data_IF_664239081262
#
_entry.id   IF_664239081262
#
_cell.length_a   1.000
_cell.length_b   1.000
_cell.length_c   1.000
_cell.angle_alpha   90.00
_cell.angle_beta   90.00
_cell.angle_gamma   90.00
#
_symmetry.space_group_name_H-M   'P 1'
#
loop_
_entity.id
_entity.type
_entity.pdbx_description
1 polymer ?
#
# COMPACT_ATOMS: atom_id res chain seq x y z
N UNK A 1 5.43 -11.94 8.03
CA UNK A 1 5.78 -11.28 8.47
C UNK A 1 5.51 -12.21 9.62
N UNK A 2 7.23 -11.95 10.70
CA UNK A 2 6.84 -12.34 12.23
C UNK A 2 6.17 -11.52 12.93
N UNK A 3 5.09 -13.05 13.43
CA UNK A 3 3.89 -11.72 13.99
C UNK A 3 3.93 -12.55 15.82
N UNK A 4 2.88 -11.96 16.51
CA UNK A 4 2.71 -12.45 18.11
C UNK A 4 1.34 -11.84 17.99
N UNK A 5 0.38 -12.86 17.78
CA UNK A 5 -1.15 -12.91 18.78
C UNK A 5 -1.16 -12.92 20.37
N UNK A 6 -1.24 -11.52 20.35
CA UNK A 6 -1.85 -10.71 21.70
C UNK A 6 -2.95 -11.11 22.29
N UNK A 7 -4.05 -11.74 21.44
CA UNK A 7 -5.19 -11.69 22.32
C UNK A 7 -6.24 -12.22 20.83
N UNK A 8 -7.33 -12.73 20.79
CA UNK A 8 -8.22 -13.29 19.91
C UNK A 8 -7.71 -14.86 19.63
N UNK A 9 -8.48 -15.10 18.45
CA UNK A 9 -8.03 -16.37 17.69
C UNK A 9 -7.48 -16.11 16.16
N UNK A 10 -6.74 -16.80 15.32
CA UNK A 10 -6.35 -16.42 13.98
C UNK A 10 -7.38 -16.59 13.07
N UNK A 11 -8.05 -17.35 13.62
CA UNK A 11 -9.42 -18.00 12.75
C UNK A 11 -10.36 -16.87 12.76
N UNK A 12 -10.19 -15.52 12.99
CA UNK A 12 -11.28 -14.55 12.76
C UNK A 12 -10.90 -14.13 11.80
N UNK A 13 -12.42 -14.37 10.62
CA UNK A 13 -12.37 -14.00 9.72
C UNK A 13 -12.53 -12.39 9.18
N UNK A 14 -11.68 -11.51 7.98
CA UNK A 14 -11.28 -10.43 7.98
C UNK A 14 -11.59 -10.10 6.46
N UNK A 15 -13.21 -8.87 6.06
CA UNK A 15 -13.08 -8.84 5.15
C UNK A 15 -12.51 -7.60 4.21
N UNK A 16 -11.86 -7.04 4.75
CA UNK A 16 -10.88 -6.20 4.32
C UNK A 16 -10.33 -5.36 5.44
N UNK A 17 -8.87 -4.62 4.53
CA UNK A 17 -8.06 -3.90 5.66
C UNK A 17 -8.36 -1.95 5.62
N UNK A 18 -8.45 -1.64 6.60
CA UNK A 18 -8.17 0.01 6.78
C UNK A 18 -7.11 0.19 7.39
N UNK A 19 -6.51 1.60 7.77
CA UNK A 19 -5.36 2.38 8.18
C UNK A 19 -6.13 3.53 8.62
N UNK A 20 -7.37 3.96 8.10
CA UNK A 20 -7.92 5.12 8.76
C UNK A 20 -8.96 5.13 9.41
N UNK A 21 -9.18 5.19 10.59
CA UNK A 21 -9.95 5.18 12.00
C UNK A 21 -11.51 5.50 11.57
N UNK A 22 -12.21 6.24 10.95
CA UNK A 22 -13.29 6.86 10.02
C UNK A 22 -14.02 5.71 9.94
N UNK A 23 -13.07 4.98 8.75
CA UNK A 23 -13.98 3.56 8.01
C UNK A 23 -13.80 2.47 8.63
N UNK A 24 -13.95 2.66 9.95
CA UNK A 24 -14.34 1.24 11.20
C UNK A 24 -15.17 1.09 10.98
N UNK A 25 -15.43 -0.24 10.71
CA UNK A 25 -16.69 -0.88 10.54
C UNK A 25 -16.41 -2.73 10.93
N UNK A 26 -17.76 -3.35 11.29
CA UNK A 26 -17.43 -4.62 11.43
C UNK A 26 -17.26 -5.46 10.33
N UNK A 27 -16.52 -6.43 11.08
CA UNK A 27 -15.57 -7.46 9.84
C UNK A 27 -14.19 -7.05 9.11
N UNK A 28 -13.98 -5.97 9.36
CA UNK A 28 -12.29 -5.28 9.17
C UNK A 28 -10.97 -5.94 10.13
N UNK A 29 -10.07 -5.48 9.57
CA UNK A 29 -8.62 -5.44 10.24
C UNK A 29 -8.23 -4.04 10.36
N UNK A 30 -8.52 -3.21 11.53
CA UNK A 30 -7.70 -1.80 11.62
C UNK A 30 -5.84 -1.84 11.62
N UNK A 31 -5.25 -1.39 10.56
CA UNK A 31 -3.64 -1.48 10.86
C UNK A 31 -3.33 0.10 11.55
N UNK A 32 -2.91 -0.53 13.03
CA UNK A 32 -2.23 0.93 13.70
C UNK A 32 -1.01 1.16 13.13
N UNK A 33 -1.01 2.70 12.71
CA UNK A 33 0.21 2.77 11.56
C UNK A 33 0.46 3.61 12.58
N UNK A 34 2.46 3.56 13.18
CA UNK A 34 3.06 5.13 13.29
C UNK A 34 3.20 5.95 12.21
N UNK A 35 2.59 6.94 12.64
CA UNK A 35 2.35 8.44 11.62
C UNK A 35 4.15 9.30 12.14
N UNK A 36 4.34 10.09 11.20
CA UNK A 36 5.23 11.60 11.53
C UNK A 36 4.28 12.20 12.64
N UNK A 37 3.45 12.42 12.04
CA UNK A 37 2.33 13.55 13.26
C UNK A 37 1.46 12.88 14.19
N UNK A 38 1.20 11.70 14.10
CA UNK A 38 0.28 10.75 15.11
C UNK A 38 0.56 9.55 14.59
N UNK A 39 0.03 8.65 15.88
CA UNK A 39 -0.04 7.68 16.35
C UNK A 39 -1.66 6.75 16.55
N UNK A 40 -1.78 6.37 15.28
CA UNK A 40 -2.96 5.47 14.94
C UNK A 40 -3.50 4.69 16.17
N UNK A 41 -2.27 4.10 16.98
CA UNK A 41 -2.80 3.47 18.14
C UNK A 41 -4.17 4.06 19.15
N UNK A 42 -3.79 5.70 18.89
CA UNK A 42 -4.93 6.08 20.13
C UNK A 42 -6.55 5.85 19.74
N UNK A 43 -6.26 5.42 18.00
CA UNK A 43 -8.02 5.31 17.89
C UNK A 43 -7.91 3.64 18.09
N UNK A 44 -7.17 2.76 18.39
CA UNK A 44 -7.62 1.50 18.91
C UNK A 44 -8.79 1.13 19.54
N UNK A 45 -9.55 1.78 20.64
CA UNK A 45 -10.55 1.63 21.41
C UNK A 45 -11.64 2.15 20.52
N UNK A 46 -11.17 2.63 19.73
CA UNK A 46 -12.37 3.31 19.15
C UNK A 46 -12.99 2.68 18.26
N UNK A 47 -11.93 2.09 17.36
CA UNK A 47 -12.34 0.72 15.94
C UNK A 47 -12.73 -0.25 16.87
N UNK A 48 -12.37 -0.41 18.04
CA UNK A 48 -12.65 -2.05 18.22
C UNK A 48 -14.24 -1.55 18.50
N UNK A 49 -15.15 -0.51 19.55
CA UNK A 49 -16.13 -0.12 19.56
C UNK A 49 -17.26 -0.25 18.34
N UNK A 50 -16.48 0.43 17.59
CA UNK A 50 -16.99 -0.07 16.25
C UNK A 50 -17.24 -1.15 15.79
N UNK A 51 -16.86 -2.23 16.02
CA UNK A 51 -16.83 -4.06 15.71
C UNK A 51 -15.71 -4.22 15.08
N UNK A 52 -14.64 -3.65 14.35
CA UNK A 52 -13.49 -3.91 14.08
C UNK A 52 -13.17 -5.33 14.87
N UNK A 53 -13.02 -6.41 13.77
CA UNK A 53 -12.53 -7.98 14.52
C UNK A 53 -11.08 -8.04 14.64
N UNK A 54 -10.21 -7.49 13.68
CA UNK A 54 -9.00 -7.75 14.50
C UNK A 54 -8.12 -6.22 14.50
N UNK A 55 -7.35 -5.94 15.08
CA UNK A 55 -6.42 -5.09 15.22
C UNK A 55 -4.79 -5.01 15.14
N UNK A 56 -4.37 -4.77 13.86
CA UNK A 56 -2.49 -5.04 13.72
C UNK A 56 -1.97 -3.99 14.32
N UNK A 57 -1.11 -4.26 15.58
CA UNK A 57 -0.26 -3.11 16.58
C UNK A 57 1.37 -3.55 16.47
N UNK A 58 1.64 -1.96 16.06
CA UNK A 58 3.17 -2.32 16.71
C UNK A 58 3.90 -2.50 17.94
N UNK A 59 3.08 -1.93 18.47
CA UNK A 59 3.37 -1.34 19.97
C UNK A 59 2.38 -1.63 20.76
N UNK A 60 2.81 -2.25 22.47
CA UNK A 60 1.32 -2.44 23.18
C UNK A 60 0.54 -1.89 23.58
N UNK A 61 -0.52 -1.50 23.65
CA UNK A 61 -1.48 -1.26 23.85
C UNK A 61 -2.90 -1.78 25.08
N UNK A 62 -3.33 -0.82 25.75
CA UNK A 62 -4.33 -0.93 26.43
C UNK A 62 -5.10 -1.96 26.10
N UNK A 63 -5.86 -3.02 26.20
CA UNK A 63 -6.76 -3.77 25.84
C UNK A 63 -7.92 -4.14 26.74
N UNK A 64 -7.96 -3.61 28.23
CA UNK A 64 -9.04 -3.86 29.06
C UNK A 64 -10.64 -3.60 28.44
N UNK A 65 -10.34 -2.15 27.69
CA UNK A 65 -11.63 -2.02 26.99
C UNK A 65 -12.00 -2.69 25.79
N UNK A 66 -11.49 -3.50 25.29
CA UNK A 66 -11.74 -4.40 24.13
C UNK A 66 -11.65 -6.00 23.96
N UNK A 67 -12.39 -7.01 25.07
CA UNK A 67 -12.33 -8.23 25.44
C UNK A 67 -12.32 -9.03 24.19
N UNK A 68 -13.21 -8.49 22.92
CA UNK A 68 -13.60 -9.21 21.89
C UNK A 68 -12.80 -9.44 20.46
N UNK A 69 -11.90 -8.34 20.88
CA UNK A 69 -11.25 -7.94 19.42
C UNK A 69 -10.24 -8.71 19.27
N UNK A 70 -9.59 -9.42 18.37
CA UNK A 70 -8.35 -9.98 17.94
C UNK A 70 -7.38 -9.08 17.44
N UNK A 71 -6.15 -9.44 18.40
CA UNK A 71 -5.07 -8.05 18.73
C UNK A 71 -3.79 -9.00 17.53
N UNK A 72 -3.30 -8.31 16.75
CA UNK A 72 -1.81 -9.22 16.78
C UNK A 72 -0.36 -8.15 16.16
N UNK A 73 0.24 -8.99 17.22
CA UNK A 73 1.54 -7.42 17.09
C UNK A 73 2.12 -7.62 16.37
N UNK A 74 3.07 -6.63 15.45
CA UNK A 74 4.35 -7.10 14.85
C UNK A 74 5.21 -5.96 14.61
N UNK A 75 6.42 -5.76 13.78
CA UNK A 75 7.45 -5.17 13.80
C UNK A 75 7.37 -3.95 13.52
N UNK A 76 6.64 -3.92 12.24
CA UNK A 76 6.49 -3.19 11.04
C UNK A 76 4.71 -3.00 10.99
N UNK A 77 3.89 -2.04 11.30
CA UNK A 77 2.43 -2.12 10.73
C UNK A 77 2.79 -1.62 9.27
N UNK A 78 3.14 -1.09 8.73
CA UNK A 78 3.60 -0.78 7.49
C UNK A 78 3.64 -1.39 6.51
N UNK A 79 4.78 -2.62 7.07
CA UNK A 79 5.28 -3.71 6.58
C UNK A 79 4.35 -4.37 6.45
N UNK A 80 3.68 -4.87 7.28
CA UNK A 80 2.70 -5.89 7.63
C UNK A 80 1.13 -5.30 6.81
N UNK A 81 1.19 -4.48 6.63
CA UNK A 81 -0.04 -3.61 5.23
C UNK A 81 0.11 -4.29 4.44
N UNK A 82 1.48 -3.99 3.63
CA UNK A 82 1.74 -4.30 2.54
C UNK A 82 1.99 -5.40 2.15
N UNK A 83 2.05 -6.83 2.96
CA UNK A 83 1.99 -7.74 2.53
C UNK A 83 0.84 -8.17 2.91
N UNK A 84 0.13 -8.27 3.52
CA UNK A 84 -1.35 -8.22 3.66
C UNK A 84 -2.41 -7.30 2.76
N UNK A 85 -2.23 -6.63 2.49
CA UNK A 85 -2.91 -6.26 1.09
C UNK A 85 -2.34 -7.00 -0.10
N UNK A 86 -1.20 -6.96 -0.09
CA UNK A 86 -0.72 -7.78 -1.55
C UNK A 86 -1.62 -9.22 -1.55
N UNK A 87 -1.75 -10.20 -0.27
CA UNK A 87 -2.26 -11.11 -0.30
C UNK A 87 -4.08 -10.78 -0.35
N UNK A 88 -5.09 -9.97 0.15
CA UNK A 88 -6.12 -9.72 0.10
C UNK A 88 -6.44 -9.21 -1.32
N UNK A 89 -5.23 -8.62 -2.61
CA UNK A 89 -6.05 -8.53 -3.27
C UNK A 89 -5.18 -10.02 -4.23
N UNK A 90 -4.83 -10.50 -4.05
CA UNK A 90 -4.20 -11.70 -5.06
C UNK A 90 -3.00 -11.79 -5.13
N UNK A 91 -2.64 -11.15 -4.53
CA UNK A 91 -0.43 -10.51 -5.38
C UNK A 91 -0.69 -10.35 -6.63
N UNK A 92 -1.39 -8.89 -6.85
CA UNK A 92 -1.29 -9.00 -8.57
C UNK A 92 -0.44 -8.13 -9.40
N UNK A 93 1.08 -7.69 -8.48
CA UNK A 93 1.98 -7.78 -8.79
C UNK A 93 3.00 -8.82 -9.66
N UNK A 94 2.66 -10.32 -9.52
CA UNK A 94 2.88 -11.31 -9.61
C UNK A 94 2.26 -11.91 -11.02
N UNK A 95 1.43 -11.10 -11.27
CA UNK A 95 0.56 -11.47 -12.60
C UNK A 95 0.60 -10.56 -13.88
N UNK A 96 1.21 -9.93 -13.85
CA UNK A 96 1.63 -9.03 -15.00
C UNK A 96 2.96 -8.02 -14.93
N UNK A 97 3.40 -7.88 -16.07
CA UNK A 97 5.11 -7.18 -16.00
C UNK A 97 4.88 -5.88 -15.17
N UNK A 98 5.89 -6.07 -13.81
CA UNK A 98 5.94 -4.69 -13.00
C UNK A 98 7.08 -4.03 -13.26
N UNK A 99 7.21 -2.72 -13.68
CA UNK A 99 8.04 -1.77 -14.49
C UNK A 99 8.08 -0.36 -13.27
N UNK A 100 9.27 -0.89 -12.32
CA UNK A 100 9.36 0.43 -10.98
C UNK A 100 10.68 1.45 -11.54
N UNK A 101 10.02 2.48 -11.75
CA UNK A 101 10.75 4.37 -12.35
C UNK A 101 11.01 4.73 -10.38
N UNK A 102 12.21 4.69 -10.09
CA UNK A 102 12.90 5.66 -9.16
C UNK A 102 13.82 6.88 -9.17
N UNK A 103 14.57 7.73 -8.76
CA UNK A 103 15.23 8.67 -8.91
C UNK A 103 14.79 9.88 -8.15
N UNK A 104 15.34 10.78 -8.61
CA UNK A 104 15.57 12.31 -7.72
C UNK A 104 14.66 12.52 -8.53
N UNK A 105 15.24 12.97 -9.83
CA UNK A 105 14.44 13.60 -11.14
C UNK A 105 14.14 12.97 -12.39
N UNK A 106 13.17 13.03 -13.55
CA UNK A 106 12.52 12.62 -14.61
C UNK A 106 11.92 11.22 -14.18
N UNK A 107 10.83 10.83 -13.01
CA UNK A 107 10.60 9.94 -12.94
C UNK A 107 9.12 9.97 -13.74
N UNK A 108 8.41 11.27 -14.00
CA UNK A 108 7.09 11.15 -14.27
C UNK A 108 7.59 11.53 -16.00
N UNK A 109 8.89 12.19 -16.45
CA UNK A 109 8.73 12.03 -17.75
C UNK A 109 9.20 10.20 -18.24
N UNK A 110 9.97 9.80 -17.55
CA UNK A 110 10.56 8.06 -18.09
C UNK A 110 9.34 7.61 -17.84
N UNK A 111 8.52 8.00 -16.95
CA UNK A 111 7.36 6.65 -16.78
C UNK A 111 6.30 6.86 -18.17
N UNK A 112 6.26 8.16 -18.46
CA UNK A 112 5.08 8.38 -19.78
C UNK A 112 5.81 8.30 -21.10
N UNK A 113 7.04 8.41 -20.98
CA UNK A 113 7.74 7.88 -22.52
C UNK A 113 7.82 5.96 -22.27
N UNK A 114 7.68 5.77 -21.84
CA UNK A 114 8.11 3.89 -21.48
C UNK A 114 6.66 3.52 -21.69
N UNK A 115 5.57 4.24 -20.95
CA UNK A 115 3.87 3.94 -21.36
C UNK A 115 3.92 4.00 -23.17
N UNK A 116 4.12 4.99 -23.28
CA UNK A 116 3.86 5.70 -24.72
C UNK A 116 4.44 4.68 -25.90
N UNK A 117 5.78 3.77 -25.46
CA UNK A 117 6.92 2.91 -26.36
C UNK A 117 5.73 1.68 -26.23
N UNK A 118 5.77 1.30 -24.90
CA UNK A 118 4.98 0.04 -24.70
C UNK A 118 3.37 -0.48 -25.62
N UNK A 119 2.53 0.91 -25.36
CA UNK A 119 1.15 1.24 -25.66
C UNK A 119 1.51 0.85 -27.53
N UNK A 120 2.33 1.07 -27.74
CA UNK A 120 2.51 1.34 -29.49
C UNK A 120 3.32 0.20 -29.82
N UNK A 121 3.88 -0.32 -29.14
CA UNK A 121 3.94 -2.25 -29.19
C UNK A 121 3.01 -3.06 -28.67
N UNK A 122 1.88 -2.18 -28.95
CA UNK A 122 0.64 -3.03 -28.61
C UNK A 122 -0.02 -3.84 -26.76
N UNK A 123 1.31 -2.96 -25.92
CA UNK A 123 0.59 -3.69 -24.52
C UNK A 123 -0.32 -2.53 -24.20
N UNK A 124 -1.13 -3.53 -23.42
CA UNK A 124 -2.06 -2.49 -22.21
C UNK A 124 -1.35 -2.13 -20.50
N UNK A 125 -1.13 -1.12 -20.84
CA UNK A 125 -0.01 -0.30 -19.27
C UNK A 125 -1.77 0.12 -18.44
N UNK A 126 -1.18 -0.18 -17.31
CA UNK A 126 -1.73 0.59 -16.55
C UNK A 126 -0.28 1.79 -15.48
N UNK A 127 -0.44 2.54 -15.32
CA UNK A 127 0.75 3.64 -15.00
C UNK A 127 -0.22 4.32 -13.49
N UNK A 128 0.68 4.29 -12.90
CA UNK A 128 0.73 5.10 -11.21
C UNK A 128 1.80 6.46 -10.93
N UNK A 129 1.77 7.44 -11.19
CA UNK A 129 2.59 8.48 -10.49
C UNK A 129 2.01 9.66 -10.15
N UNK A 130 2.86 10.49 -10.19
CA UNK A 130 2.84 11.97 -9.38
C UNK A 130 1.13 12.57 -10.12
N UNK A 131 0.88 12.30 -11.65
CA UNK A 131 -0.12 13.03 -12.55
C UNK A 131 -1.42 11.82 -12.00
N UNK A 132 -1.32 11.11 -11.53
CA UNK A 132 -2.40 10.69 -10.96
C UNK A 132 -1.91 8.47 -11.70
N UNK A 133 -3.13 8.28 -11.98
CA UNK A 133 -3.43 6.70 -12.09
C UNK A 133 -4.11 6.99 -13.71
N UNK A 134 -3.58 5.89 -14.60
CA UNK A 134 -3.74 5.91 -15.98
C UNK A 134 -3.69 4.50 -16.38
N UNK A 135 -5.11 3.98 -17.10
CA UNK A 135 -5.26 2.97 -17.67
C UNK A 135 -6.17 2.54 -18.61
N UNK A 136 -6.14 2.31 -20.15
CA UNK A 136 -7.61 2.17 -20.93
C UNK A 136 -8.15 2.97 -21.21
N UNK A 137 -7.71 4.31 -21.04
CA UNK A 137 -9.09 5.68 -21.33
C UNK A 137 -9.34 6.32 -20.06
N UNK A 138 -8.92 5.79 -18.87
CA UNK A 138 -9.35 5.86 -17.62
C UNK A 138 -8.29 6.60 -16.67
N UNK A 139 -8.73 7.92 -16.44
CA UNK A 139 -7.82 8.64 -15.08
C UNK A 139 -8.33 8.90 -14.26
N UNK A 140 -7.40 8.79 -12.98
CA UNK A 140 -7.81 9.28 -11.25
C UNK A 140 -6.96 10.14 -10.78
N UNK A 141 -6.76 10.89 -10.10
CA UNK A 141 -5.77 11.73 -9.27
C UNK A 141 -5.64 11.06 -7.83
N UNK A 142 -4.28 11.14 -8.07
CA UNK A 142 -3.85 10.58 -6.13
C UNK A 142 -2.88 11.58 -5.91
N UNK A 143 -3.14 11.13 -4.37
CA UNK A 143 -2.38 12.30 -3.19
C UNK A 143 -0.75 12.19 -3.27
N UNK A 144 -0.37 10.80 -3.30
CA UNK A 144 0.95 10.82 -3.45
C UNK A 144 1.45 10.86 -4.96
N UNK A 145 2.36 10.61 -5.32
CA UNK A 145 3.12 9.88 -6.69
C UNK A 145 3.39 8.54 -6.50
N UNK A 146 3.32 8.02 -5.04
CA UNK A 146 3.52 6.41 -4.87
C UNK A 146 2.34 5.98 -3.49
N UNK A 147 1.06 5.72 -4.04
CA UNK A 147 0.46 5.75 -2.96
C UNK A 147 0.69 4.66 -1.65
N UNK A 148 -0.16 4.98 -0.77
CA UNK A 148 0.16 3.44 0.42
C UNK A 148 0.02 2.37 0.04
N UNK A 149 0.20 1.64 0.93
CA UNK A 149 0.81 0.31 0.18
C UNK A 149 -0.84 -0.58 -0.28
N UNK A 150 -2.03 -0.89 0.46
CA UNK A 150 -3.36 -0.61 0.29
C UNK A 150 -3.87 -0.12 -1.35
N UNK A 151 -3.84 1.02 -0.94
CA UNK A 151 -4.07 1.70 -2.76
C UNK A 151 -3.22 1.29 -4.15
N UNK A 152 -1.89 0.70 -3.75
CA UNK A 152 -1.56 -0.17 -4.81
C UNK A 152 -1.65 -1.35 -5.15
N UNK A 153 -1.86 -2.24 -4.29
CA UNK A 153 -2.18 -3.63 -4.65
C UNK A 153 -4.10 -3.48 -4.72
N UNK A 154 -4.97 -2.28 -4.81
CA UNK A 154 -6.02 -2.27 -4.94
C UNK A 154 -6.02 -1.85 -6.38
N UNK A 155 -5.34 -0.94 -6.52
CA UNK A 155 -5.06 -0.58 -8.01
C UNK A 155 -4.37 -1.40 -9.18
N UNK A 156 -3.54 -2.31 -8.55
CA UNK A 156 -3.19 -3.02 -9.29
C UNK A 156 -3.62 -4.24 -9.78
N UNK A 157 -4.88 -4.54 -8.68
CA UNK A 157 -6.25 -5.73 -9.31
C UNK A 157 -6.91 -5.04 -10.09
N UNK A 158 -7.40 -3.66 -9.96
CA UNK A 158 -8.29 -2.93 -10.96
C UNK A 158 -7.17 -3.05 -12.37
N UNK A 159 -5.89 -3.30 -12.52
CA UNK A 159 -5.49 -3.11 -13.94
C UNK A 159 -5.67 -4.16 -14.30
N UNK A 160 -5.78 -5.75 -13.74
CA UNK A 160 -5.53 -6.64 -13.77
C UNK A 160 -7.04 -7.30 -14.35
N UNK A 161 -8.16 -6.64 -13.95
CA UNK A 161 -9.93 -6.97 -14.14
C UNK A 161 -9.97 -5.92 -15.21
N UNK A 162 -9.19 -5.02 -15.74
CA UNK A 162 -9.58 -4.43 -16.56
C UNK A 162 -8.76 -4.87 -17.99
N UNK A 163 -8.20 -5.92 -17.43
CA UNK A 163 -7.24 -6.53 -19.10
C UNK A 163 -5.76 -5.65 -18.92
N UNK A 164 -5.04 -5.25 -18.41
CA UNK A 164 -3.63 -4.61 -18.49
C UNK A 164 -2.72 -6.25 -17.77
N UNK A 165 -1.69 -5.96 -18.98
CA UNK A 165 -0.85 -6.82 -18.88
C UNK A 165 0.91 -6.20 -18.36
N UNK A 166 0.69 -5.06 -18.11
CA UNK A 166 1.92 -4.29 -17.64
C UNK A 166 1.25 -3.19 -16.67
N UNK A 167 2.28 -3.32 -15.43
CA UNK A 167 2.04 -2.20 -14.63
C UNK A 167 3.57 -1.30 -14.60
N UNK A 168 3.42 0.26 -14.40
CA UNK A 168 4.39 0.89 -14.67
C UNK A 168 4.23 1.72 -13.61
N UNK A 169 4.90 1.82 -12.65
CA UNK A 169 4.80 3.14 -11.29
C UNK A 169 5.96 4.10 -11.39
N UNK A 170 5.86 5.20 -10.53
CA UNK A 170 6.67 6.02 -9.92
C UNK A 170 7.10 5.56 -9.01
N UNK A 171 8.42 5.12 -8.49
CA UNK A 171 8.33 5.12 -6.94
C UNK A 171 9.46 5.91 -6.38
N UNK A 172 8.80 6.87 -5.63
CA UNK A 172 9.12 7.92 -4.86
C UNK A 172 10.48 7.06 -3.63
N UNK A 173 11.68 8.12 -3.28
CA UNK A 173 12.38 7.51 -1.48
C UNK A 173 11.01 7.36 -0.62
N UNK A 174 10.30 8.48 -0.40
CA UNK A 174 9.65 8.52 0.74
C UNK A 174 8.72 7.03 0.52
N UNK A 175 7.86 6.45 -0.47
CA UNK A 175 7.40 5.18 -0.80
C UNK A 175 7.97 3.80 -0.17
N UNK A 176 9.31 4.20 -0.91
CA UNK A 176 10.53 3.11 -0.32
C UNK A 176 10.67 2.95 1.54
N UNK A 177 11.28 4.33 1.76
CA UNK A 177 11.24 4.83 2.99
C UNK A 177 9.80 3.83 4.04
N UNK A 178 8.57 3.90 3.44
CA UNK A 178 7.83 4.05 4.40
C UNK A 178 7.13 2.63 3.96
N UNK A 179 7.53 1.76 3.01
CA UNK A 179 7.31 -0.15 2.92
C UNK A 179 6.39 0.43 1.89
N UNK A 180 5.50 1.61 1.32
CA UNK A 180 4.51 1.60 0.39
C UNK A 180 4.52 0.44 -0.28
N UNK A 181 5.60 0.16 -1.25
CA UNK A 181 6.11 -0.50 -2.23
C UNK A 181 6.44 -1.98 -1.72
N UNK A 182 6.66 -2.29 -0.25
CA UNK A 182 7.18 -3.89 0.09
C UNK A 182 6.04 -4.75 -0.84
N UNK A 183 6.52 -6.17 -0.84
CA UNK A 183 5.67 -7.27 -1.39
C UNK A 183 5.35 -6.49 -2.82
N UNK A 184 5.85 -5.87 -3.44
CA UNK A 184 5.74 -6.31 -5.09
C UNK A 184 6.54 -6.52 -5.32
N UNK A 185 6.20 -7.22 -6.44
CA UNK A 185 7.02 -7.72 -7.51
C UNK A 185 7.49 -7.32 -8.95
N UNK A 186 9.08 -6.34 -8.98
CA UNK A 186 9.12 -5.78 -9.72
C UNK A 186 10.35 -6.98 -10.57
N UNK A 187 9.59 -6.38 -12.07
CA UNK A 187 10.76 -7.55 -13.21
C UNK A 187 11.48 -6.82 -13.70
N UNK A 188 11.56 -4.92 -13.67
CA UNK A 188 12.27 -3.91 -13.99
C UNK A 188 12.27 -2.66 -13.78
N UNK A 189 13.65 -2.28 -13.24
CA UNK A 189 13.86 -1.31 -11.85
C UNK A 189 14.23 -0.32 -13.04
N UNK A 190 14.03 0.80 -13.02
CA UNK A 190 14.86 2.20 -14.03
C UNK A 190 15.02 2.59 -12.80
N UNK A 191 16.17 3.25 -12.73
CA UNK A 191 17.05 4.38 -11.90
C UNK A 191 17.54 5.44 -12.79
N UNK A 192 16.87 6.76 -12.18
CA UNK A 192 17.03 7.36 -13.52
C UNK A 192 18.25 8.36 -13.46
N UNK A 193 18.34 8.90 -11.97
CA UNK A 193 19.53 9.61 -10.98
C UNK A 193 19.31 10.16 -10.00
N UNK A 194 20.31 10.16 -8.93
CA UNK A 194 20.28 10.99 -7.76
C UNK A 194 21.56 11.59 -7.98
N UNK A 195 20.49 12.92 -7.16
CA UNK A 195 21.33 14.25 -6.82
C UNK A 195 20.35 14.78 -5.44
N UNK A 196 20.95 15.57 -4.74
CA UNK A 196 20.66 16.11 -3.40
C UNK A 196 19.11 17.00 -3.74
N UNK A 197 18.22 16.14 -3.44
CA UNK A 197 16.93 16.82 -3.26
C UNK A 197 15.96 16.36 -1.91
N UNK A 198 15.33 16.84 -1.46
CA UNK A 198 14.24 16.68 -0.53
C UNK A 198 15.40 16.71 1.08
N UNK A 199 16.71 17.01 0.93
CA UNK A 199 17.24 17.08 2.10
C UNK A 199 17.12 18.10 3.27
N UNK A 200 16.08 18.08 3.68
CA UNK A 200 15.64 18.95 5.09
C UNK A 200 15.20 18.29 6.05
N UNK A 201 15.05 19.04 7.24
CA UNK A 201 14.49 18.31 8.44
C UNK A 201 12.94 18.11 7.95
N UNK A 202 12.57 16.47 8.07
CA UNK A 202 10.91 17.18 7.74
C UNK A 202 9.80 16.98 8.34
#
# INVERSE_FOLDING_TARGET
VPFTLVQGSLDTEVQDIIYDSRKAAPGLAFVCIVGTQRDSHEFAADCAAKGVSVLVIQHDIDLSAMPGVTVVKVESSRYAMALMSGNLFGNPSRQMTMIGVTGTKGKTTTTHMIKSVLEAAGRKVGMIGTNGIYFLGHHQETANTTPESYELQKTFREFLDAGCDTALMEVSSQGIMMDRVAGIHYDIGVFTNLSPDHIGPG
#
